data_IF_046975072911
#
_entry.id   IF_046975072911
#
_cell.length_a   1.000
_cell.length_b   1.000
_cell.length_c   1.000
_cell.angle_alpha   90.00
_cell.angle_beta   90.00
_cell.angle_gamma   90.00
#
_symmetry.space_group_name_H-M   'P 1'
#
loop_
_entity.id
_entity.type
_entity.pdbx_description
1 polymer ?
#
# COMPACT_ATOMS: atom_id res chain seq x y z
N UNK A 1 9.10 -2.70 -16.56
CA UNK A 1 9.57 -1.99 -15.06
C UNK A 1 8.17 -0.84 -15.74
N UNK A 2 7.72 0.04 -14.67
CA UNK A 2 6.47 0.88 -14.07
C UNK A 2 5.98 0.46 -15.38
N UNK A 3 4.18 0.03 -14.87
CA UNK A 3 2.89 -0.14 -15.91
C UNK A 3 3.13 -1.29 -16.51
N UNK A 4 2.77 -2.40 -15.63
CA UNK A 4 2.35 -3.86 -16.13
C UNK A 4 1.20 -3.54 -16.83
N UNK A 5 0.99 -4.56 -17.40
CA UNK A 5 0.30 -4.80 -19.03
C UNK A 5 -1.43 -4.50 -18.18
N UNK A 6 -1.37 -5.25 -16.76
CA UNK A 6 -2.60 -5.06 -16.35
C UNK A 6 -3.10 -3.68 -15.64
N UNK A 7 -2.42 -2.99 -14.85
CA UNK A 7 -2.27 -1.79 -14.59
C UNK A 7 -3.11 -0.79 -16.29
N UNK A 8 -2.16 -0.91 -17.76
CA UNK A 8 -2.29 -0.48 -18.82
C UNK A 8 -3.91 -0.40 -19.45
N UNK A 9 -4.02 -1.99 -19.05
CA UNK A 9 -5.30 -2.14 -19.58
C UNK A 9 -6.98 -1.79 -18.84
N UNK A 10 -6.37 -2.01 -17.28
CA UNK A 10 -7.15 -0.88 -16.48
C UNK A 10 -7.33 0.10 -16.68
N UNK A 11 -6.52 0.93 -17.05
CA UNK A 11 -6.73 2.62 -17.10
C UNK A 11 -7.68 2.75 -19.05
N UNK A 12 -7.17 1.84 -19.80
CA UNK A 12 -8.32 1.94 -21.21
C UNK A 12 -9.37 1.17 -21.17
N UNK A 13 -9.87 0.18 -19.86
CA UNK A 13 -11.31 0.17 -19.70
C UNK A 13 -11.71 0.94 -19.07
N UNK A 14 -10.98 2.18 -17.91
CA UNK A 14 -11.82 2.89 -17.27
C UNK A 14 -11.89 2.01 -15.80
N UNK A 15 -11.40 0.87 -15.58
CA UNK A 15 -11.62 -0.01 -14.21
C UNK A 15 -10.61 0.91 -13.32
N UNK A 16 -10.38 2.37 -13.30
CA UNK A 16 -9.05 2.73 -12.25
C UNK A 16 -9.73 2.42 -10.66
N UNK A 17 -10.85 2.14 -10.47
CA UNK A 17 -10.57 1.65 -9.01
C UNK A 17 -9.99 -0.13 -8.81
N UNK A 18 -9.92 -0.92 -9.50
CA UNK A 18 -9.19 -2.12 -9.60
C UNK A 18 -7.45 -1.81 -9.44
N UNK A 19 -7.11 -0.62 -9.63
CA UNK A 19 -5.83 -0.53 -9.83
C UNK A 19 -5.21 -1.01 -8.33
N UNK A 20 -5.55 -0.90 -7.41
CA UNK A 20 -5.15 -0.92 -5.81
C UNK A 20 -5.50 -2.11 -6.00
N UNK A 21 -6.18 -3.23 -6.58
CA UNK A 21 -5.83 -4.36 -5.99
C UNK A 21 -4.66 -5.32 -6.80
N UNK A 22 -4.84 -4.75 -8.03
CA UNK A 22 -3.32 -5.03 -8.85
C UNK A 22 -1.99 -5.19 -7.77
N UNK A 23 -2.09 -3.39 -7.56
CA UNK A 23 -0.85 -2.82 -6.65
C UNK A 23 -0.97 -3.70 -5.16
N UNK A 24 -1.83 -4.00 -4.51
CA UNK A 24 -1.85 -5.50 -3.09
C UNK A 24 -1.64 -6.53 -3.62
N UNK A 25 -2.13 -6.93 -4.60
CA UNK A 25 -1.99 -8.79 -4.89
C UNK A 25 -0.20 -8.47 -5.82
N UNK A 26 0.30 -7.95 -6.52
CA UNK A 26 1.17 -7.32 -7.29
C UNK A 26 2.44 -7.22 -6.31
N UNK A 27 2.14 -7.92 -4.96
CA UNK A 27 3.70 -7.49 -4.51
C UNK A 27 4.70 -7.89 -4.52
N UNK A 28 4.83 -8.99 -5.16
CA UNK A 28 6.32 -10.49 -5.40
C UNK A 28 6.96 -9.32 -7.09
N UNK A 29 6.19 -9.07 -7.83
CA UNK A 29 6.80 -8.23 -8.48
C UNK A 29 7.50 -6.74 -8.43
N UNK A 30 7.08 -6.34 -7.01
CA UNK A 30 7.77 -5.40 -6.65
C UNK A 30 6.63 -4.02 -6.01
N UNK A 31 5.41 -4.10 -6.50
CA UNK A 31 4.63 -3.46 -6.26
C UNK A 31 4.29 -2.83 -4.76
N UNK A 32 4.36 -2.27 -4.38
CA UNK A 32 3.89 -1.40 -2.99
C UNK A 32 2.58 -0.34 -3.20
N UNK A 33 2.02 -0.57 -2.18
CA UNK A 33 0.64 0.26 -2.12
C UNK A 33 0.90 1.61 -0.95
N UNK A 34 0.35 2.49 -1.05
CA UNK A 34 0.64 3.35 0.06
C UNK A 34 0.54 3.17 1.51
N UNK A 35 -0.07 2.82 2.06
CA UNK A 35 -0.66 2.03 3.66
C UNK A 35 0.39 1.20 3.65
N UNK A 36 1.04 0.22 2.97
CA UNK A 36 2.47 -0.72 3.23
C UNK A 36 3.76 0.58 3.39
N UNK A 37 4.11 1.55 2.34
CA UNK A 37 4.72 2.69 2.45
C UNK A 37 5.08 3.40 4.03
N UNK A 38 3.77 3.91 3.93
CA UNK A 38 3.56 4.49 5.60
C UNK A 38 3.88 3.57 6.27
N UNK A 39 3.24 2.21 6.28
CA UNK A 39 3.62 1.16 7.40
C UNK A 39 5.15 1.37 7.49
N UNK A 40 5.77 1.13 6.60
CA UNK A 40 7.12 0.82 6.45
C UNK A 40 8.12 2.13 7.56
N UNK A 41 7.39 3.28 7.23
CA UNK A 41 8.07 4.46 7.45
C UNK A 41 7.72 4.65 9.09
N UNK A 42 6.54 4.34 9.33
CA UNK A 42 6.26 4.02 11.18
C UNK A 42 6.96 3.03 11.46
N UNK A 43 7.21 1.86 10.96
CA UNK A 43 7.81 0.82 11.98
C UNK A 43 8.99 1.15 11.81
N UNK A 44 9.79 1.90 10.99
CA UNK A 44 11.34 2.68 10.82
C UNK A 44 11.59 3.73 11.64
N UNK A 45 10.26 4.41 12.37
CA UNK A 45 10.15 5.47 13.52
C UNK A 45 10.50 6.85 12.65
N UNK A 46 10.53 6.77 11.44
CA UNK A 46 10.46 8.05 10.80
C UNK A 46 9.41 8.42 10.34
N UNK A 47 8.25 7.93 10.92
CA UNK A 47 6.89 8.99 10.54
C UNK A 47 6.13 8.32 12.27
N UNK A 48 5.55 9.31 12.86
CA UNK A 48 4.60 9.45 13.88
C UNK A 48 3.45 8.08 13.33
N UNK A 49 2.57 7.25 13.76
CA UNK A 49 1.63 6.51 14.01
C UNK A 49 0.10 7.43 13.86
N UNK A 50 0.70 8.56 14.44
CA UNK A 50 -0.48 9.37 14.67
C UNK A 50 -0.74 10.13 13.20
N UNK A 51 0.18 10.49 12.56
CA UNK A 51 0.03 11.31 11.42
C UNK A 51 0.28 10.15 10.32
N UNK A 52 1.00 8.74 10.43
CA UNK A 52 0.98 7.97 9.23
C UNK A 52 -0.71 7.90 9.20
N UNK A 53 -1.64 7.63 10.09
CA UNK A 53 -3.27 6.88 9.78
C UNK A 53 -4.23 8.09 9.17
N UNK A 54 -3.44 9.37 9.37
CA UNK A 54 -4.47 10.82 8.33
C UNK A 54 -3.94 10.38 7.09
N UNK A 55 -2.84 10.32 6.72
CA UNK A 55 -3.08 9.87 4.97
C UNK A 55 -2.68 8.65 4.20
N UNK A 56 -2.97 7.51 5.18
CA UNK A 56 -3.37 5.87 5.07
C UNK A 56 -5.16 6.48 4.57
N UNK A 57 -5.09 5.25 3.30
CA UNK A 57 -6.53 5.01 2.37
C UNK A 57 -7.62 4.33 3.15
N UNK A 58 -6.40 3.43 3.77
CA UNK A 58 -7.12 1.89 4.71
C UNK A 58 -6.68 2.29 6.22
N UNK A 59 -7.14 2.76 7.07
CA UNK A 59 -6.57 2.86 8.34
C UNK A 59 -6.76 1.60 9.32
N UNK A 60 -7.83 0.59 8.73
CA UNK A 60 -7.89 -0.59 9.08
C UNK A 60 -6.52 -1.41 8.97
N UNK A 61 -5.99 -1.71 7.77
CA UNK A 61 -5.50 -2.39 6.96
C UNK A 61 -3.97 -1.73 7.24
N UNK A 62 -4.31 -0.81 7.60
CA UNK A 62 -2.79 -0.07 8.29
C UNK A 62 -2.35 -0.31 9.48
N UNK A 63 -3.12 -0.14 10.68
CA UNK A 63 -3.27 -1.11 11.61
C UNK A 63 -2.54 -2.51 11.89
N UNK A 64 -3.01 -2.96 11.19
CA UNK A 64 -2.63 -4.79 11.04
C UNK A 64 -0.92 -5.00 10.32
N UNK A 65 -0.85 -3.99 9.48
CA UNK A 65 0.40 -4.32 8.73
C UNK A 65 1.42 -3.58 9.76
N UNK A 66 0.98 -2.32 10.50
CA UNK A 66 2.26 -2.15 12.07
C UNK A 66 2.21 -3.35 13.07
N UNK A 67 1.36 -3.66 13.51
CA UNK A 67 1.34 -4.79 14.55
C UNK A 67 2.15 -5.79 14.18
N UNK A 68 1.75 -6.69 13.37
CA UNK A 68 2.49 -7.36 12.63
C UNK A 68 4.19 -7.57 12.75
N UNK A 69 4.63 -6.20 13.46
CA UNK A 69 5.93 -6.08 13.25
C UNK A 69 6.68 -5.63 14.79
N UNK A 70 5.44 -5.06 15.59
CA UNK A 70 5.78 -4.74 16.94
C UNK A 70 5.90 -6.25 18.20
N UNK A 71 5.58 -7.36 17.88
CA UNK A 71 5.27 -8.70 18.05
C UNK A 71 7.13 -9.47 18.18
N UNK A 72 7.79 -8.73 17.70
CA UNK A 72 9.53 -8.84 17.37
C UNK A 72 10.01 -8.33 18.35
#
# INVERSE_FOLDING_TARGET
MLGSDAVKNLIREGKAHMIDNVINTSSQVGMVSLDRSIAYLVNNGLVDFQEGIKYTLRPEDFRRLIDSKMVK
#
